data_IF_864837268187
#
_entry.id   IF_864837268187
#
_cell.length_a   1.000
_cell.length_b   1.000
_cell.length_c   1.000
_cell.angle_alpha   90.00
_cell.angle_beta   90.00
_cell.angle_gamma   90.00
#
_symmetry.space_group_name_H-M   'P 1'
#
loop_
_entity.id
_entity.type
_entity.pdbx_description
1 polymer ?
#
# COMPACT_ATOMS: atom_id res chain seq x y z
N UNK A 1 -17.25 -13.57 3.58
CA UNK A 1 -17.21 -12.47 3.38
C UNK A 1 -15.64 -12.45 4.33
N UNK A 2 -14.39 -11.50 3.54
CA UNK A 2 -13.27 -11.78 4.12
C UNK A 2 -12.19 -10.74 4.92
N UNK A 3 -11.37 -11.06 6.12
CA UNK A 3 -10.72 -9.79 6.01
C UNK A 3 -9.20 -9.30 5.55
N UNK A 4 -8.41 -8.11 5.17
CA UNK A 4 -7.63 -7.46 4.23
C UNK A 4 -6.97 -6.64 5.41
N UNK A 5 -5.48 -6.26 5.13
CA UNK A 5 -4.93 -5.73 5.36
C UNK A 5 -4.67 -4.50 4.21
N UNK A 6 -5.11 -3.46 4.27
CA UNK A 6 -4.94 -2.67 3.26
C UNK A 6 -3.55 -2.06 3.40
N UNK A 7 -2.71 -1.50 2.04
CA UNK A 7 -1.67 -0.76 2.15
C UNK A 7 -1.84 -0.01 1.24
N UNK A 8 -1.83 1.44 1.52
CA UNK A 8 -1.93 2.51 1.08
C UNK A 8 -0.33 3.52 0.92
N UNK A 9 -0.17 3.83 -0.35
CA UNK A 9 1.00 4.86 -0.26
C UNK A 9 0.56 6.27 -0.14
N UNK A 10 0.94 7.35 0.81
CA UNK A 10 0.56 8.55 0.91
C UNK A 10 2.13 9.03 -0.04
N UNK A 11 1.40 9.99 -1.10
CA UNK A 11 2.25 10.71 -2.19
C UNK A 11 1.22 12.38 -2.20
N UNK A 12 2.13 13.15 -1.85
CA UNK A 12 1.54 14.90 -2.11
C UNK A 12 0.02 15.26 -1.53
N UNK A 13 -0.46 14.39 -0.29
CA UNK A 13 -2.02 14.35 0.20
C UNK A 13 -2.76 13.42 -0.21
N UNK A 14 -2.14 12.98 -1.61
CA UNK A 14 -2.99 11.68 -1.98
C UNK A 14 -2.87 10.15 -1.48
N UNK A 15 -3.64 9.12 -1.19
CA UNK A 15 -3.69 7.82 -0.88
C UNK A 15 -3.66 7.31 -2.44
N UNK A 16 -2.91 6.05 -2.75
CA UNK A 16 -3.17 5.06 -3.20
C UNK A 16 -2.95 3.86 -3.50
N UNK A 17 -3.84 2.89 -3.43
CA UNK A 17 -3.88 1.48 -2.63
C UNK A 17 -2.99 0.66 -3.62
N UNK A 18 -1.66 0.30 -2.74
CA UNK A 18 -0.81 -0.16 -3.24
C UNK A 18 -0.86 -1.72 -3.18
N UNK A 19 -1.37 -2.07 -2.02
CA UNK A 19 -1.35 -3.84 -1.92
C UNK A 19 -2.83 -4.03 -1.63
N UNK A 20 -3.22 -5.15 -1.41
CA UNK A 20 -3.92 -5.61 -0.79
C UNK A 20 -3.91 -7.32 -0.23
N UNK A 21 -3.98 -7.54 1.21
CA UNK A 21 -3.64 -8.84 1.33
C UNK A 21 -4.45 -9.67 2.20
N UNK A 22 -4.65 -10.54 1.34
CA UNK A 22 -5.74 -11.60 2.31
C UNK A 22 -5.67 -11.82 3.36
N UNK A 23 -6.27 -12.29 4.25
CA UNK A 23 -6.08 -12.46 5.90
C UNK A 23 -6.58 -13.54 5.98
N UNK A 24 -6.15 -15.29 6.33
CA UNK A 24 -7.39 -16.45 6.50
C UNK A 24 -7.65 -16.33 8.47
N UNK A 25 -8.81 -16.15 8.66
CA UNK A 25 -9.25 -15.93 9.79
C UNK A 25 -10.03 -14.45 10.22
N UNK A 26 -10.08 -13.83 11.44
CA UNK A 26 -11.13 -12.80 11.58
C UNK A 26 -10.31 -11.58 11.86
N UNK A 27 -10.80 -10.38 12.47
CA UNK A 27 -10.08 -9.53 12.75
C UNK A 27 -9.33 -9.43 13.68
N UNK A 28 -8.99 -10.30 14.48
CA UNK A 28 -7.55 -10.63 15.50
C UNK A 28 -6.59 -10.92 14.62
N UNK A 29 -6.89 -12.08 13.60
CA UNK A 29 -5.19 -12.51 12.59
C UNK A 29 -5.06 -11.22 11.84
N UNK A 30 -6.26 -10.36 11.28
CA UNK A 30 -5.99 -9.29 10.49
C UNK A 30 -5.25 -7.85 10.87
N UNK A 31 -5.41 -7.94 12.16
CA UNK A 31 -4.97 -6.99 13.05
C UNK A 31 -3.39 -6.98 13.52
N UNK A 32 -3.28 -8.65 13.65
CA UNK A 32 -2.14 -9.08 14.26
C UNK A 32 -1.15 -9.08 12.68
N UNK A 33 -1.25 -9.38 11.75
CA UNK A 33 -0.72 -9.19 9.85
C UNK A 33 -0.62 -8.02 9.80
N UNK A 34 -1.84 -6.98 9.88
CA UNK A 34 -1.22 -5.57 10.13
C UNK A 34 -0.09 -4.94 10.82
N UNK A 35 -0.01 -5.61 11.79
CA UNK A 35 1.14 -5.24 12.55
C UNK A 35 2.47 -5.67 12.44
N UNK A 36 2.29 -7.13 11.78
CA UNK A 36 3.77 -7.49 11.10
C UNK A 36 4.15 -6.61 10.05
N UNK A 37 2.80 -6.44 9.28
CA UNK A 37 3.31 -5.75 7.79
C UNK A 37 4.04 -4.58 8.06
N UNK A 38 3.34 -3.67 9.28
CA UNK A 38 4.07 -2.20 9.58
C UNK A 38 5.53 -2.70 10.03
N UNK A 39 5.70 -3.80 10.98
CA UNK A 39 7.06 -3.96 11.29
C UNK A 39 7.97 -4.37 10.24
N UNK A 40 7.61 -4.96 9.18
CA UNK A 40 8.10 -5.73 8.10
C UNK A 40 8.39 -5.03 6.31
N UNK A 41 7.50 -4.51 6.34
CA UNK A 41 7.59 -3.90 5.13
C UNK A 41 8.38 -2.80 4.39
N UNK A 42 9.21 -3.34 3.67
CA UNK A 42 10.57 -2.95 3.03
C UNK A 42 10.08 -1.56 1.95
N UNK A 43 10.83 -0.57 1.98
CA UNK A 43 10.91 0.79 1.39
C UNK A 43 10.66 0.35 -0.07
N UNK A 44 10.16 1.23 -1.27
CA UNK A 44 9.52 0.63 -2.43
C UNK A 44 11.04 1.06 -3.45
N UNK A 45 11.66 1.93 -3.10
CA UNK A 45 13.37 2.29 -3.24
C UNK A 45 14.24 2.03 -2.33
N UNK A 46 14.81 1.22 -2.76
CA UNK A 46 16.21 1.02 -2.07
C UNK A 46 17.06 -0.20 -2.92
N UNK A 47 18.49 0.10 -2.53
CA UNK A 47 19.36 -0.90 -3.79
C UNK A 47 20.03 -1.74 -2.12
N UNK A 48 20.51 -2.92 -2.68
CA UNK A 48 21.22 -4.05 -1.51
C UNK A 48 22.23 -3.14 -0.59
N UNK A 49 23.13 -1.72 -1.50
CA UNK A 49 23.39 -1.27 -0.42
C UNK A 49 22.99 0.13 0.09
N UNK A 50 21.85 0.40 0.13
CA UNK A 50 20.91 1.36 0.82
C UNK A 50 20.53 1.27 2.54
N UNK A 51 20.54 1.99 3.55
CA UNK A 51 20.44 2.05 4.70
C UNK A 51 19.00 2.18 4.79
N UNK A 52 18.07 1.93 5.54
CA UNK A 52 17.11 2.23 5.77
C UNK A 52 16.56 2.07 7.22
N UNK A 53 15.84 3.24 7.53
CA UNK A 53 15.17 3.12 8.77
C UNK A 53 13.24 3.38 8.84
N UNK A 54 12.93 3.04 9.75
CA UNK A 54 11.36 2.64 9.84
C UNK A 54 10.64 3.43 11.21
N UNK A 55 9.75 4.00 11.18
CA UNK A 55 9.21 5.02 12.13
C UNK A 55 7.74 3.81 12.26
N UNK A 56 7.34 3.59 13.30
CA UNK A 56 5.38 2.87 13.17
C UNK A 56 5.02 3.82 14.36
N UNK A 57 4.24 4.11 13.71
CA UNK A 57 3.04 5.01 14.64
C UNK A 57 1.32 4.27 14.70
N UNK A 58 0.96 3.76 15.89
CA UNK A 58 -0.46 2.86 16.03
C UNK A 58 -1.16 4.41 15.89
N UNK A 59 -1.73 4.48 15.06
CA UNK A 59 -3.08 5.68 14.66
C UNK A 59 -4.13 5.49 15.37
N UNK A 60 -4.98 3.71 15.53
CA UNK A 60 -6.09 3.35 15.71
C UNK A 60 -5.69 1.89 16.24
N UNK A 61 -6.67 1.31 16.71
CA UNK A 61 -6.28 -0.42 17.26
C UNK A 61 -6.27 -1.07 15.95
N UNK A 62 -6.37 -0.60 14.73
CA UNK A 62 -7.09 -1.09 13.09
C UNK A 62 -6.06 -0.30 12.11
N UNK A 63 -5.17 0.62 12.73
CA UNK A 63 -5.09 1.50 11.57
C UNK A 63 -3.15 1.62 11.81
N UNK A 64 -2.44 1.83 11.15
CA UNK A 64 -0.76 1.97 11.47
C UNK A 64 -0.61 3.25 10.24
N UNK A 65 0.27 4.31 10.79
CA UNK A 65 1.42 5.09 9.79
C UNK A 65 2.10 4.59 9.78
N UNK A 66 3.25 4.17 8.69
CA UNK A 66 4.71 4.00 8.56
C UNK A 66 5.17 4.69 8.17
N UNK A 67 6.44 5.32 8.61
CA UNK A 67 7.58 6.13 7.77
C UNK A 67 8.73 5.49 7.73
N UNK A 68 8.78 5.04 5.93
CA UNK A 68 10.05 4.47 5.78
C UNK A 68 11.34 5.44 5.40
N UNK A 69 12.53 5.29 5.64
CA UNK A 69 13.44 6.53 5.32
C UNK A 69 14.91 5.64 4.28
N UNK A 70 14.85 6.16 3.60
CA UNK A 70 15.96 5.01 2.48
C UNK A 70 17.44 5.74 2.32
N UNK A 71 18.60 6.08 2.98
CA UNK A 71 19.79 6.48 2.19
C UNK A 71 20.45 5.67 1.53
N UNK A 72 20.93 6.63 0.47
CA UNK A 72 22.06 5.76 -0.56
C UNK A 72 22.65 6.71 -0.98
N UNK A 73 23.68 6.24 -1.92
CA UNK A 73 24.40 7.40 -2.60
C UNK A 73 24.68 7.94 -3.83
N UNK A 74 23.95 9.19 -3.73
CA UNK A 74 23.82 9.80 -5.47
C UNK A 74 25.28 9.78 -6.26
N UNK A 75 25.52 8.99 -7.28
CA UNK A 75 26.71 9.20 -7.88
C UNK A 75 26.67 10.49 -8.86
N UNK A 76 25.44 10.87 -9.05
CA UNK A 76 24.92 12.23 -9.95
C UNK A 76 25.65 13.27 -8.96
N UNK A 77 25.00 13.45 -8.07
CA UNK A 77 25.48 14.38 -6.77
C UNK A 77 26.43 14.27 -5.64
N UNK A 78 27.36 13.18 -6.11
CA UNK A 78 28.47 12.86 -5.64
C UNK A 78 28.28 12.73 -3.89
N UNK A 79 27.07 12.61 -3.18
CA UNK A 79 26.52 12.77 -1.92
C UNK A 79 25.20 11.73 -1.82
N UNK A 80 25.29 11.87 0.28
CA UNK A 80 24.87 10.82 0.26
C UNK A 80 23.01 11.89 0.10
N UNK A 81 22.12 11.18 -0.53
CA UNK A 81 20.28 11.52 -0.24
C UNK A 81 19.60 10.25 0.20
N UNK A 82 18.50 11.19 1.08
CA UNK A 82 17.62 10.61 1.58
C UNK A 82 16.45 10.66 1.17
N UNK A 83 15.48 9.90 0.81
CA UNK A 83 14.17 9.67 0.35
C UNK A 83 13.33 9.17 1.53
N UNK A 84 12.21 9.53 1.65
CA UNK A 84 10.86 9.38 2.46
C UNK A 84 9.88 8.58 1.91
N UNK A 85 9.07 8.06 2.51
CA UNK A 85 8.22 7.39 1.89
C UNK A 85 7.07 6.77 3.52
N UNK A 86 6.05 7.41 2.81
CA UNK A 86 4.88 6.72 3.79
C UNK A 86 3.61 6.23 3.48
N UNK A 87 3.29 5.40 4.67
CA UNK A 87 2.37 3.70 4.01
C UNK A 87 1.64 4.35 5.21
N UNK A 88 0.22 4.53 4.84
CA UNK A 88 -1.19 3.54 5.78
C UNK A 88 -1.28 2.27 5.29
N UNK A 89 -0.94 1.31 7.00
CA UNK A 89 -1.99 0.36 6.86
C UNK A 89 -2.98 0.14 7.53
N UNK A 90 -4.16 -0.19 6.70
CA UNK A 90 -5.53 -0.73 7.93
C UNK A 90 -5.98 -2.02 7.40
N UNK A 91 -6.76 -2.33 8.96
CA UNK A 91 -7.46 -3.92 8.63
C UNK A 91 -8.54 -3.43 7.88
N UNK A 92 -9.42 -4.05 7.06
CA UNK A 92 -10.23 -3.88 6.73
C UNK A 92 -11.54 -5.22 6.24
N UNK A 93 -12.63 -5.30 6.74
CA UNK A 93 -13.85 -6.25 6.18
C UNK A 93 -14.12 -5.72 4.79
N UNK A 94 -13.98 -7.16 3.59
CA UNK A 94 -14.69 -6.85 2.66
C UNK A 94 -16.41 -7.42 2.40
N UNK A 95 -16.84 -6.24 2.80
CA UNK A 95 -18.51 -6.16 2.94
C UNK A 95 -19.32 -6.50 2.05
N UNK A 96 -18.48 -6.02 0.83
CA UNK A 96 -19.35 -6.59 -0.62
C UNK A 96 -17.98 -6.81 -1.88
N UNK A 97 -18.94 -7.54 -2.67
CA UNK A 97 -18.23 -7.56 -4.12
C UNK A 97 -18.94 -7.48 -4.93
N UNK A 98 -18.66 -7.40 -5.54
CA UNK A 98 -19.35 -7.13 -7.20
C UNK A 98 -18.18 -7.53 -8.39
N UNK A 99 -18.88 -9.10 -8.94
CA UNK A 99 -17.90 -9.21 -10.07
C UNK A 99 -17.88 -8.13 -10.95
N UNK A 100 -16.80 -8.03 -12.06
CA UNK A 100 -16.86 -6.65 -13.18
C UNK A 100 -17.00 -7.63 -14.37
N UNK A 101 -17.96 -7.20 -14.44
CA UNK A 101 -18.67 -7.54 -16.17
C UNK A 101 -18.22 -6.87 -17.39
N UNK A 102 -17.18 -7.35 -17.93
CA UNK A 102 -16.33 -6.92 -18.95
C UNK A 102 -17.38 -5.84 -20.16
N UNK A 103 -16.88 -5.01 -20.45
CA UNK A 103 -17.49 -3.59 -20.79
C UNK A 103 -17.52 -4.06 -22.45
N UNK A 104 -19.12 -4.11 -23.40
CA UNK A 104 -19.23 -4.64 -24.47
C UNK A 104 -19.12 -3.20 -25.24
N UNK A 105 -18.12 -3.31 -26.64
CA UNK A 105 -17.93 -2.29 -26.91
C UNK A 105 -19.45 -1.67 -27.57
N UNK A 106 -19.27 -0.61 -27.85
CA UNK A 106 -21.10 0.44 -28.47
C UNK A 106 -21.12 -0.25 -29.66
N UNK A 107 -22.48 -0.94 -29.83
CA UNK A 107 -22.99 -1.41 -30.67
C UNK A 107 -23.01 0.00 -32.18
N UNK A 108 -22.33 -0.52 -32.92
CA UNK A 108 -22.30 0.44 -34.16
C UNK A 108 -23.73 0.83 -34.56
N UNK A 109 -23.90 2.13 -34.14
CA UNK A 109 -25.13 2.51 -34.81
C UNK A 109 -25.19 2.43 -36.59
N UNK A 110 -26.09 2.11 -37.13
CA UNK A 110 -26.37 2.09 -38.78
C UNK A 110 -26.05 3.47 -38.55
N UNK A 111 -25.19 3.88 -39.13
CA UNK A 111 -25.28 5.14 -39.98
C UNK A 111 -26.45 5.11 -41.15
N UNK A 112 -27.56 5.57 -40.61
CA UNK A 112 -28.64 5.71 -41.77
C UNK A 112 -28.45 7.06 -41.91
N UNK A 113 -27.42 7.12 -43.46
CA UNK A 113 -27.84 7.92 -44.37
C UNK A 113 -26.80 8.28 -45.41
#
# INVERSE_FOLDING_TARGET
MGWYVLVERVSYGECELVDKIAVEGGEEAAVARAEENARTRRPRYGTDSSRSGRLVFRTSPTSWLVELTVSSWSKGDKSPTTSREHLHIRVAELVHVQELVPAEPPKKGRFGR
#
